data_IF_963933420397
#
_entry.id   IF_963933420397
#
_cell.length_a   1.000
_cell.length_b   1.000
_cell.length_c   1.000
_cell.angle_alpha   90.00
_cell.angle_beta   90.00
_cell.angle_gamma   90.00
#
_symmetry.space_group_name_H-M   'P 1'
#
loop_
_entity.id
_entity.type
_entity.pdbx_description
1 polymer ?
#
# COMPACT_ATOMS: atom_id res chain seq x y z
N UNK A 1 6.82 -46.55 63.66
CA UNK A 1 5.74 -45.41 63.03
C UNK A 1 6.55 -45.18 61.67
N UNK A 2 6.41 -45.36 60.35
CA UNK A 2 6.67 -44.89 59.94
C UNK A 2 5.91 -43.92 58.46
N UNK A 3 6.38 -42.50 58.63
CA UNK A 3 5.29 -41.64 57.61
C UNK A 3 5.39 -41.26 56.68
N UNK A 4 4.90 -42.14 55.57
CA UNK A 4 5.08 -41.61 54.17
C UNK A 4 4.17 -40.38 54.02
N UNK A 5 5.49 -39.43 53.57
CA UNK A 5 5.20 -38.22 52.84
C UNK A 5 5.06 -38.76 51.30
N UNK A 6 3.62 -38.66 50.81
CA UNK A 6 3.57 -38.82 49.89
C UNK A 6 3.67 -37.02 48.73
N UNK A 7 4.92 -36.74 48.19
CA UNK A 7 4.76 -36.07 47.19
C UNK A 7 4.07 -35.67 45.86
N UNK A 8 2.88 -34.86 46.16
CA UNK A 8 2.26 -34.65 45.31
C UNK A 8 2.83 -33.48 43.76
N UNK A 9 3.29 -34.37 42.91
CA UNK A 9 4.13 -33.72 41.74
C UNK A 9 2.61 -33.24 41.19
N UNK A 10 2.51 -32.03 41.12
CA UNK A 10 1.58 -30.73 40.21
C UNK A 10 1.94 -31.23 38.76
N UNK A 11 1.89 -31.62 38.06
CA UNK A 11 2.31 -31.07 36.82
C UNK A 11 1.50 -30.50 36.10
N UNK A 12 1.91 -28.93 36.21
CA UNK A 12 1.24 -27.86 35.22
C UNK A 12 1.19 -28.19 33.90
N UNK A 13 0.42 -28.70 32.95
CA UNK A 13 0.09 -28.23 31.12
C UNK A 13 0.75 -27.15 31.18
N UNK A 14 2.02 -26.72 30.43
CA UNK A 14 2.08 -25.66 29.51
C UNK A 14 1.24 -26.04 28.54
N UNK A 15 0.34 -25.24 28.50
CA UNK A 15 -0.31 -25.09 27.47
C UNK A 15 0.47 -24.15 26.25
N UNK A 16 1.52 -23.99 25.78
CA UNK A 16 1.56 -23.41 24.27
C UNK A 16 1.10 -23.23 23.78
N UNK A 17 0.45 -21.92 23.78
CA UNK A 17 -0.66 -20.89 23.27
C UNK A 17 0.55 -20.53 21.71
N UNK A 18 0.25 -21.82 20.55
CA UNK A 18 0.51 -21.54 19.44
C UNK A 18 -0.23 -19.37 18.43
N UNK A 19 0.70 -18.62 19.60
CA UNK A 19 0.54 -17.26 18.55
C UNK A 19 0.57 -17.15 17.05
N UNK A 20 -0.45 -18.02 16.80
CA UNK A 20 -0.38 -17.89 14.92
C UNK A 20 -0.43 -16.12 14.22
N UNK A 21 0.80 -15.71 13.56
CA UNK A 21 0.29 -14.66 13.26
C UNK A 21 -0.97 -14.43 12.33
N UNK A 22 -2.12 -13.37 13.02
CA UNK A 22 -3.22 -13.46 11.67
C UNK A 22 -2.73 -12.77 11.04
N UNK A 23 -1.71 -13.56 9.63
CA UNK A 23 -1.57 -12.68 8.07
C UNK A 23 -3.19 -12.35 7.92
N UNK A 24 -3.39 -10.88 7.72
CA UNK A 24 -4.37 -10.63 7.58
C UNK A 24 -4.07 -10.39 5.49
N UNK A 25 -5.32 -11.24 5.55
CA UNK A 25 -5.31 -11.32 4.41
C UNK A 25 -5.98 -10.53 3.07
N UNK A 26 -5.48 -9.66 3.07
CA UNK A 26 -6.19 -8.34 2.49
C UNK A 26 -6.71 -8.71 1.18
N UNK A 27 -8.23 -8.39 1.38
CA UNK A 27 -9.40 -9.00 0.63
C UNK A 27 -9.42 -7.90 -0.92
N UNK A 28 -10.18 -8.73 -1.80
CA UNK A 28 -10.35 -7.76 -3.32
C UNK A 28 -11.18 -6.44 -2.88
N UNK A 29 -11.75 -6.50 -2.04
CA UNK A 29 -12.48 -5.22 -1.48
C UNK A 29 -11.73 -4.18 -0.99
N UNK A 30 -10.67 -4.28 -0.32
CA UNK A 30 -9.70 -3.38 0.28
C UNK A 30 -8.70 -3.00 -1.41
N UNK A 31 -8.47 -4.00 -2.16
CA UNK A 31 -7.65 -4.07 -2.97
C UNK A 31 -8.66 -2.58 -4.26
N UNK A 32 -9.66 -3.01 -4.08
CA UNK A 32 -10.95 -1.98 -5.22
C UNK A 32 -10.98 -0.69 -4.34
N UNK A 33 -11.01 -0.79 -3.23
CA UNK A 33 -10.92 0.51 -2.33
C UNK A 33 -9.59 1.33 -2.66
N UNK A 34 -8.64 0.75 -2.47
CA UNK A 34 -7.02 1.51 -2.91
C UNK A 34 -6.98 1.77 -4.73
N UNK A 35 -7.24 1.11 -5.38
CA UNK A 35 -7.52 1.93 -6.65
C UNK A 35 -8.12 2.96 -6.87
N UNK A 36 -10.00 3.28 -6.22
CA UNK A 36 -10.57 4.28 -6.25
C UNK A 36 -9.98 5.37 -5.24
N UNK A 37 -9.22 5.01 -4.68
CA UNK A 37 -8.78 6.02 -4.01
C UNK A 37 -7.47 6.58 -4.43
N UNK A 38 -6.65 6.37 -4.99
CA UNK A 38 -5.63 6.63 -5.80
C UNK A 38 -6.02 7.44 -6.73
N UNK A 39 -6.86 7.16 -7.48
CA UNK A 39 -7.52 7.67 -8.71
C UNK A 39 -8.10 9.40 -8.09
N UNK A 40 -9.14 9.50 -6.93
CA UNK A 40 -9.71 10.32 -6.55
C UNK A 40 -8.59 11.41 -6.08
N UNK A 41 -7.58 11.04 -5.30
CA UNK A 41 -5.85 11.35 -5.05
C UNK A 41 -5.10 11.73 -5.72
N UNK A 42 -5.26 10.91 -7.08
CA UNK A 42 -4.30 12.11 -8.39
C UNK A 42 -4.97 13.04 -9.17
N UNK A 43 -6.47 12.95 -9.41
CA UNK A 43 -7.31 14.34 -9.62
C UNK A 43 -7.29 15.07 -8.51
N UNK A 44 -6.71 15.16 -7.35
CA UNK A 44 -6.78 16.21 -6.35
C UNK A 44 -5.55 16.58 -6.64
N UNK A 45 -4.28 15.91 -6.28
CA UNK A 45 -3.06 16.64 -7.19
C UNK A 45 -3.14 17.27 -8.09
N UNK A 46 -3.50 16.56 -9.10
CA UNK A 46 -3.31 17.86 -10.36
C UNK A 46 -4.17 19.01 -10.35
N UNK A 47 -5.54 18.98 -9.55
CA UNK A 47 -6.02 20.67 -9.00
C UNK A 47 -4.95 21.39 -8.23
N UNK A 48 -4.62 20.87 -7.24
CA UNK A 48 -4.06 21.21 -6.40
C UNK A 48 -2.49 21.94 -6.74
N UNK A 49 -1.93 21.20 -7.64
CA UNK A 49 -0.66 21.40 -8.60
C UNK A 49 -0.88 22.82 -9.17
N UNK A 50 -2.16 22.85 -10.02
CA UNK A 50 -2.92 24.11 -10.70
C UNK A 50 -2.69 25.02 -10.50
N UNK A 51 -3.22 24.94 -8.46
CA UNK A 51 -3.70 26.06 -7.70
C UNK A 51 -2.19 26.41 -6.91
N UNK A 52 -1.35 25.66 -7.21
CA UNK A 52 -0.17 25.83 -6.78
C UNK A 52 0.04 25.53 -5.40
N UNK A 53 -1.38 24.57 -4.75
CA UNK A 53 -1.22 24.47 -3.18
C UNK A 53 0.07 23.04 -2.89
N UNK A 54 0.71 23.32 -2.56
CA UNK A 54 2.01 22.91 -2.12
C UNK A 54 1.99 21.71 -1.32
N UNK A 55 0.73 22.61 -0.19
CA UNK A 55 1.20 21.34 0.64
C UNK A 55 -0.17 20.09 0.91
N UNK A 56 -1.68 20.93 0.11
CA UNK A 56 -2.40 19.78 -0.19
C UNK A 56 -2.34 19.01 -1.42
N UNK A 57 -1.13 19.40 -2.35
CA UNK A 57 -0.80 18.73 -3.29
C UNK A 57 0.32 17.52 -2.64
N UNK A 58 1.12 17.82 -1.66
CA UNK A 58 2.06 16.92 -0.95
C UNK A 58 1.31 16.41 0.02
N UNK A 59 0.14 16.51 0.70
CA UNK A 59 -0.44 15.33 1.72
C UNK A 59 -1.36 14.42 0.56
N UNK A 60 -1.95 14.71 -0.22
CA UNK A 60 -2.64 13.16 -1.49
C UNK A 60 -1.43 12.56 -1.95
N UNK A 61 -0.36 13.25 -2.85
CA UNK A 61 0.70 12.60 -3.13
C UNK A 61 1.44 11.75 -2.17
N UNK A 62 1.13 11.60 -0.97
CA UNK A 62 1.96 10.65 0.06
C UNK A 62 0.68 9.71 0.44
N UNK A 63 -0.23 9.76 0.23
CA UNK A 63 -1.24 9.29 0.25
C UNK A 63 -1.38 8.20 -0.69
N UNK A 64 -1.02 8.68 -1.89
CA UNK A 64 -0.83 8.08 -2.96
C UNK A 64 0.36 6.46 -3.16
N UNK A 65 1.27 7.48 -2.75
CA UNK A 65 2.40 6.60 -2.49
C UNK A 65 2.29 5.46 -1.22
N UNK A 66 1.58 5.18 -0.17
CA UNK A 66 1.24 4.50 0.71
C UNK A 66 0.08 3.50 0.13
N UNK A 67 -0.88 4.02 -0.95
CA UNK A 67 -1.54 3.29 -1.34
C UNK A 67 -0.71 2.38 -2.25
N UNK A 68 -0.21 2.76 -3.28
CA UNK A 68 0.96 2.13 -4.15
C UNK A 68 1.83 0.93 -3.31
N UNK A 69 2.46 1.38 -2.10
CA UNK A 69 3.05 0.61 -1.47
C UNK A 69 2.36 -0.77 -0.67
N UNK A 70 0.98 -0.75 -0.22
CA UNK A 70 -0.03 -1.33 -0.01
C UNK A 70 -0.34 -2.61 -0.87
N UNK A 71 -0.64 -1.69 -2.76
CA UNK A 71 -0.27 -2.68 -3.66
C UNK A 71 0.41 -3.57 -3.85
N UNK A 72 1.44 -2.73 -3.71
CA UNK A 72 3.22 -3.65 -4.30
C UNK A 72 3.02 -4.98 -3.11
N UNK A 73 2.89 -4.85 -2.20
CA UNK A 73 2.85 -5.90 -0.78
C UNK A 73 1.93 -7.02 -1.27
N UNK A 74 0.60 -6.38 -1.66
CA UNK A 74 -0.39 -7.32 -1.95
C UNK A 74 -0.26 -8.01 -3.23
N UNK A 75 0.44 -8.09 -4.34
CA UNK A 75 0.73 -8.47 -5.81
C UNK A 75 2.20 -9.74 -5.25
N UNK A 76 3.08 -8.78 -4.29
CA UNK A 76 4.53 -9.68 -3.99
C UNK A 76 3.61 -11.04 -3.53
N UNK A 77 2.91 -10.81 -2.12
CA UNK A 77 1.95 -12.20 -1.95
C UNK A 77 1.47 -12.75 -2.78
N UNK A 78 0.98 -12.80 -3.73
CA UNK A 78 0.54 -13.66 -4.98
C UNK A 78 0.94 -14.42 -5.62
N UNK A 79 2.21 -13.81 -5.96
CA UNK A 79 3.58 -14.93 -6.24
C UNK A 79 3.07 -15.11 -8.17
N UNK A 80 2.27 -14.44 -8.47
CA UNK A 80 1.75 -14.56 -10.15
C UNK A 80 1.72 -13.57 -10.74
N UNK A 81 2.08 -12.00 -10.43
CA UNK A 81 1.95 -11.02 -9.99
C UNK A 81 3.14 -10.09 -10.51
N UNK A 82 3.99 -10.57 -10.66
CA UNK A 82 5.23 -9.30 -11.14
C UNK A 82 5.20 -8.35 -11.67
N UNK A 83 4.78 -8.40 -12.95
CA UNK A 83 4.64 -7.15 -13.59
C UNK A 83 3.31 -6.06 -12.74
N UNK A 84 2.39 -6.65 -11.86
CA UNK A 84 1.64 -5.46 -11.04
C UNK A 84 2.24 -5.41 -10.10
N UNK A 85 3.43 -5.85 -9.49
CA UNK A 85 4.33 -5.53 -8.50
C UNK A 85 5.13 -4.25 -8.83
N UNK A 86 5.74 -4.87 -10.30
CA UNK A 86 6.58 -3.43 -10.98
C UNK A 86 5.57 -2.15 -11.11
N UNK A 87 4.22 -2.08 -12.01
CA UNK A 87 3.51 -0.85 -12.14
C UNK A 87 3.12 -0.51 -10.42
N UNK A 88 2.94 -1.00 -9.47
CA UNK A 88 2.75 -0.40 -8.62
C UNK A 88 4.14 -0.12 -8.04
N UNK A 89 4.95 -0.43 -7.77
CA UNK A 89 6.50 0.59 -7.75
C UNK A 89 6.63 1.57 -8.79
N UNK A 90 6.27 1.43 -10.03
CA UNK A 90 6.35 2.83 -10.64
C UNK A 90 5.57 4.07 -10.34
N UNK A 91 4.24 3.81 -9.63
CA UNK A 91 3.07 4.77 -9.52
C UNK A 91 3.69 5.41 -7.72
N UNK A 92 3.84 3.76 -7.32
CA UNK A 92 4.99 5.09 -5.98
C UNK A 92 6.15 5.91 -6.16
N UNK A 93 6.70 5.93 -7.36
CA UNK A 93 7.92 6.26 -7.90
C UNK A 93 7.40 7.73 -8.40
N UNK A 94 6.39 7.39 -8.73
CA UNK A 94 6.09 8.90 -9.52
C UNK A 94 5.11 9.67 -8.42
N UNK A 95 4.45 9.36 -7.29
CA UNK A 95 4.27 9.81 -6.48
C UNK A 95 5.11 10.57 -5.62
N UNK A 96 6.35 10.03 -5.16
CA UNK A 96 7.54 10.49 -4.55
C UNK A 96 7.89 11.50 -5.61
N UNK A 97 8.25 11.51 -7.15
CA UNK A 97 8.67 12.04 -7.78
C UNK A 97 7.74 13.67 -7.77
N UNK A 98 6.44 13.77 -7.19
CA UNK A 98 5.81 14.93 -7.10
C UNK A 98 5.80 15.52 -6.17
N UNK A 99 6.18 14.46 -5.07
CA UNK A 99 6.59 15.45 -3.43
C UNK A 99 8.10 15.94 -4.07
N UNK A 100 9.11 15.59 -4.27
CA UNK A 100 10.36 15.91 -4.47
C UNK A 100 10.06 17.80 -5.61
N UNK A 101 9.35 17.27 -6.54
CA UNK A 101 9.29 18.61 -7.59
C UNK A 101 8.16 19.69 -6.93
N UNK A 102 7.56 19.42 -5.84
CA UNK A 102 6.56 20.52 -5.01
C UNK A 102 7.65 20.95 -4.10
N UNK A 103 8.59 20.32 -3.55
CA UNK A 103 9.50 20.57 -2.34
C UNK A 103 10.30 21.36 -3.51
N UNK A 104 10.90 21.27 -4.20
CA UNK A 104 11.55 22.26 -5.27
C UNK A 104 11.01 23.59 -5.77
N UNK A 105 9.71 23.65 -5.80
CA UNK A 105 8.77 24.52 -6.19
C UNK A 105 8.30 24.71 -7.86
N UNK A 106 8.89 23.52 -8.29
CA UNK A 106 8.81 23.13 -9.61
C UNK A 106 7.47 22.29 -10.19
N UNK A 107 6.29 23.15 -10.21
CA UNK A 107 4.91 22.46 -10.44
C UNK A 107 4.43 21.91 -11.25
N UNK A 108 5.63 22.49 -12.59
CA UNK A 108 5.61 21.72 -14.08
C UNK A 108 6.11 20.47 -13.96
N UNK A 109 7.03 20.08 -13.21
CA UNK A 109 7.21 18.63 -13.14
C UNK A 109 6.87 18.46 -12.01
N UNK A 110 5.98 18.21 -11.21
CA UNK A 110 5.20 17.99 -10.23
C UNK A 110 3.95 17.35 -11.24
N UNK A 111 3.31 18.16 -12.41
CA UNK A 111 2.46 18.13 -12.88
C UNK A 111 2.85 16.56 -13.72
N UNK A 112 3.79 16.70 -14.34
CA UNK A 112 4.56 15.81 -15.05
C UNK A 112 4.58 13.68 -14.52
N UNK A 113 4.88 14.29 -13.17
CA UNK A 113 5.10 13.00 -12.44
C UNK A 113 3.23 12.61 -12.03
N UNK A 114 2.36 13.25 -11.86
CA UNK A 114 1.03 13.08 -11.42
C UNK A 114 0.13 12.50 -12.72
N UNK A 115 0.62 12.75 -14.03
CA UNK A 115 0.49 11.94 -15.14
C UNK A 115 1.34 11.18 -15.43
N UNK A 116 2.21 10.89 -15.01
CA UNK A 116 3.02 9.36 -14.57
C UNK A 116 2.13 8.32 -13.61
N UNK A 117 1.48 8.74 -12.44
CA UNK A 117 0.50 8.03 -11.62
C UNK A 117 -0.82 7.57 -12.47
N UNK A 118 -1.19 8.46 -13.46
CA UNK A 118 -2.19 8.46 -14.28
C UNK A 118 -1.52 7.35 -15.53
N UNK A 119 -1.01 7.22 -15.74
CA UNK A 119 -0.06 5.96 -17.02
C UNK A 119 0.14 5.11 -15.99
N UNK A 120 0.67 4.79 -14.77
CA UNK A 120 0.62 3.58 -14.27
C UNK A 120 -0.56 2.85 -13.54
N UNK A 121 -1.79 3.29 -13.25
CA UNK A 121 -2.98 2.92 -12.98
C UNK A 121 -3.53 2.28 -14.79
N UNK A 122 -3.23 3.13 -16.03
CA UNK A 122 -3.85 2.66 -17.25
C UNK A 122 -3.13 1.67 -17.95
N UNK A 123 -1.96 1.32 -17.30
CA UNK A 123 -1.15 -0.02 -17.48
C UNK A 123 -1.67 -1.02 -16.61
N UNK A 124 -1.61 -0.95 -15.59
CA UNK A 124 -2.21 -2.03 -14.79
C UNK A 124 -3.39 -2.46 -15.55
N UNK A 125 -4.67 -1.95 -15.71
CA UNK A 125 -5.76 -1.98 -15.85
C UNK A 125 -5.99 -2.48 -17.52
N UNK A 126 -5.01 -2.10 -18.23
CA UNK A 126 -5.33 -2.77 -19.73
C UNK A 126 -4.49 -4.28 -19.41
N UNK A 127 -4.21 -4.82 -18.71
CA UNK A 127 -3.46 -6.35 -18.44
C UNK A 127 -4.46 -6.99 -17.30
N UNK A 128 -4.82 -6.22 -16.18
CA UNK A 128 -5.34 -6.84 -15.19
C UNK A 128 -6.63 -7.14 -15.20
N UNK A 129 -7.33 -5.55 -15.54
CA UNK A 129 -8.89 -5.44 -15.68
C UNK A 129 -9.33 -5.07 -17.06
N UNK A 130 -9.30 -6.08 -18.05
CA UNK A 130 -9.58 -5.83 -19.31
C UNK A 130 -10.84 -4.70 -19.42
N UNK A 131 -11.17 -4.04 -20.21
CA UNK A 131 -12.47 -3.33 -20.13
C UNK A 131 -13.43 -3.91 -21.00
N UNK A 132 -14.27 -4.55 -20.73
CA UNK A 132 -15.66 -5.36 -20.69
C UNK A 132 -16.39 -4.63 -21.70
#
# INVERSE_FOLDING_TARGET
MSISRRIFELTVPVTLALLHPIVCAQSILEFDGWMQKIDRRNQSVQRNLARKDADAASADAREIGELYASMETYFAHRGNASNAVKLSSEGKNFAAAVLRSVSAGDFAAASQAALGIAHACRSCHLEYKPLE
#
